data_IF_246745472803
#
_entry.id   IF_246745472803
#
_cell.length_a   1.000
_cell.length_b   1.000
_cell.length_c   1.000
_cell.angle_alpha   90.00
_cell.angle_beta   90.00
_cell.angle_gamma   90.00
#
_symmetry.space_group_name_H-M   'P 1'
#
loop_
_entity.id
_entity.type
_entity.pdbx_description
1 polymer ?
#
# COMPACT_ATOMS: atom_id res chain seq x y z
N UNK A 1 -7.33 27.72 4.75
CA UNK A 1 -7.73 26.24 5.14
C UNK A 1 -6.79 25.68 6.47
N UNK A 2 -7.14 25.60 7.56
CA UNK A 2 -5.76 25.03 8.68
C UNK A 2 -5.82 24.02 8.41
N UNK A 3 -4.68 23.21 8.11
CA UNK A 3 -3.92 22.58 9.29
C UNK A 3 -4.28 20.93 8.91
N UNK A 4 -3.83 20.13 7.93
CA UNK A 4 -3.74 18.83 7.70
C UNK A 4 -2.40 18.45 8.45
N UNK A 5 -1.83 19.10 9.25
CA UNK A 5 -0.57 18.98 9.73
C UNK A 5 -0.42 18.21 11.13
N UNK A 6 -1.94 18.42 12.21
CA UNK A 6 -2.17 18.24 13.59
C UNK A 6 -2.76 17.16 14.25
N UNK A 7 -2.60 15.95 13.53
CA UNK A 7 -3.53 14.98 14.07
C UNK A 7 -2.39 13.49 14.50
N UNK A 8 -0.81 13.55 14.00
CA UNK A 8 -0.36 12.03 14.18
C UNK A 8 0.35 12.32 15.06
N UNK A 9 0.44 12.70 16.38
CA UNK A 9 1.00 12.93 17.35
C UNK A 9 0.89 12.46 18.26
N UNK A 10 -0.42 11.32 18.54
CA UNK A 10 -1.41 10.83 19.93
C UNK A 10 -0.67 9.03 19.82
N UNK A 11 -0.05 9.01 20.62
CA UNK A 11 0.32 7.42 20.78
C UNK A 11 1.79 6.86 20.38
N UNK A 12 2.75 6.94 20.50
CA UNK A 12 3.86 6.08 20.29
C UNK A 12 3.17 4.77 21.42
N UNK A 13 2.44 3.97 20.87
CA UNK A 13 1.95 2.70 21.44
C UNK A 13 2.92 1.56 20.32
N UNK A 14 3.85 0.71 21.11
CA UNK A 14 4.94 -0.10 20.95
C UNK A 14 4.35 -1.10 19.53
N UNK A 15 4.99 -0.45 18.39
CA UNK A 15 4.83 -1.22 17.26
C UNK A 15 4.57 -2.56 17.19
N UNK A 16 5.02 -3.33 18.07
CA UNK A 16 4.95 -4.71 18.50
C UNK A 16 3.25 -5.12 18.47
N UNK A 17 2.52 -4.69 19.11
CA UNK A 17 1.39 -4.49 19.37
C UNK A 17 0.20 -5.01 17.97
N UNK A 18 0.96 -3.92 17.54
CA UNK A 18 0.21 -3.70 15.71
C UNK A 18 0.86 -5.30 15.02
N UNK A 19 2.13 -5.71 15.06
CA UNK A 19 2.83 -6.49 14.91
C UNK A 19 1.94 -7.89 14.78
N UNK A 20 1.73 -8.09 16.30
CA UNK A 20 1.17 -9.39 16.95
C UNK A 20 -0.58 -9.13 16.41
N UNK A 21 -1.19 -8.09 16.72
CA UNK A 21 -2.65 -8.31 15.81
C UNK A 21 -2.01 -8.33 14.25
N UNK A 22 -1.51 -7.93 13.32
CA UNK A 22 -1.03 -8.45 11.53
C UNK A 22 -1.56 -10.02 11.82
N UNK A 23 -0.24 -10.47 12.44
CA UNK A 23 0.03 -11.94 12.74
C UNK A 23 -1.08 -13.02 13.14
N UNK A 24 -2.23 -11.99 13.93
CA UNK A 24 -3.25 -13.29 14.67
C UNK A 24 -4.46 -12.58 13.42
N UNK A 25 -4.39 -11.93 12.46
CA UNK A 25 -4.94 -11.63 11.62
C UNK A 25 -5.18 -12.23 10.49
N UNK A 26 -3.50 -13.51 10.32
CA UNK A 26 -3.19 -13.92 9.16
C UNK A 26 -2.20 -13.65 8.30
N UNK A 27 -2.10 -12.46 8.26
CA UNK A 27 -1.18 -11.75 7.44
C UNK A 27 0.03 -12.21 7.33
N UNK A 28 0.46 -12.04 6.24
CA UNK A 28 2.19 -13.09 5.90
C UNK A 28 3.13 -11.55 6.44
N UNK A 29 2.74 -10.63 6.92
CA UNK A 29 3.55 -9.84 6.88
C UNK A 29 3.37 -8.73 7.79
N UNK A 30 4.21 -8.04 8.79
CA UNK A 30 3.87 -7.05 9.36
C UNK A 30 4.50 -5.57 9.04
N UNK A 31 3.89 -4.46 9.05
CA UNK A 31 3.81 -3.65 7.87
C UNK A 31 4.56 -2.49 9.34
N UNK A 32 5.30 -1.45 9.06
CA UNK A 32 6.06 -0.23 9.65
C UNK A 32 5.92 0.66 8.45
N UNK A 33 4.68 1.68 9.01
CA UNK A 33 4.71 3.13 8.43
C UNK A 33 5.73 4.06 8.85
N UNK A 34 5.72 4.87 7.63
CA UNK A 34 6.52 5.88 8.08
C UNK A 34 5.69 7.24 7.55
N UNK A 35 5.16 8.27 8.03
CA UNK A 35 4.35 9.26 8.05
C UNK A 35 5.29 10.00 6.94
N UNK A 36 6.84 10.22 7.53
CA UNK A 36 7.67 11.06 6.36
C UNK A 36 9.09 9.95 6.42
N UNK A 37 9.73 10.80 5.10
CA UNK A 37 11.16 10.04 4.36
C UNK A 37 12.01 10.46 6.27
N UNK A 38 12.93 9.09 6.48
CA UNK A 38 13.47 8.80 7.89
C UNK A 38 14.76 10.15 7.85
N UNK A 39 15.17 11.09 8.68
CA UNK A 39 16.49 11.73 8.90
C UNK A 39 17.61 10.92 8.85
N UNK A 40 17.19 9.44 10.16
CA UNK A 40 18.15 8.29 10.10
C UNK A 40 17.75 7.12 9.86
N UNK A 41 17.72 6.33 9.17
CA UNK A 41 17.88 5.06 9.04
C UNK A 41 18.11 3.61 10.13
N UNK A 42 18.71 4.36 11.35
CA UNK A 42 19.09 3.02 12.54
C UNK A 42 17.64 2.90 12.86
N UNK A 43 16.67 3.95 13.21
CA UNK A 43 15.93 3.24 13.94
C UNK A 43 14.48 2.34 13.59
N UNK A 44 14.75 2.88 11.91
CA UNK A 44 13.82 1.76 11.11
C UNK A 44 14.70 0.41 10.92
N UNK A 45 15.93 0.83 10.59
CA UNK A 45 16.02 -0.87 10.35
C UNK A 45 16.58 -1.68 11.81
N UNK A 46 16.59 -1.20 13.33
CA UNK A 46 16.16 -1.71 14.25
C UNK A 46 15.14 -2.07 14.42
N UNK A 47 13.96 -1.54 13.79
CA UNK A 47 12.59 -1.93 14.00
C UNK A 47 12.27 -3.11 13.24
N UNK A 48 12.88 -3.31 11.96
CA UNK A 48 13.15 -4.36 10.78
C UNK A 48 13.80 -5.57 11.52
N UNK A 49 15.41 -5.34 12.46
CA UNK A 49 15.58 -6.46 12.67
C UNK A 49 14.97 -7.28 13.80
N UNK A 50 14.73 -6.44 14.74
CA UNK A 50 13.36 -6.73 15.89
C UNK A 50 11.73 -7.50 15.44
N UNK A 51 11.64 -7.39 14.06
CA UNK A 51 10.57 -8.27 13.45
C UNK A 51 10.91 -9.31 12.98
N UNK A 52 11.98 -9.33 12.29
CA UNK A 52 13.04 -10.15 11.65
C UNK A 52 13.39 -11.65 12.95
N UNK A 53 13.78 -10.81 14.17
CA UNK A 53 14.07 -11.74 15.22
C UNK A 53 12.58 -12.06 15.86
N UNK A 54 11.32 -11.63 15.38
CA UNK A 54 10.37 -12.65 16.24
C UNK A 54 9.90 -13.28 15.19
N UNK A 55 10.56 -13.39 14.14
CA UNK A 55 9.95 -14.19 12.83
C UNK A 55 9.09 -13.84 11.48
N UNK A 56 9.07 -12.79 12.00
CA UNK A 56 7.80 -11.74 10.94
C UNK A 56 8.52 -11.57 9.62
N UNK A 57 7.99 -11.16 8.64
CA UNK A 57 8.16 -11.05 7.52
C UNK A 57 7.94 -9.49 7.44
N UNK A 58 8.52 -8.15 6.87
CA UNK A 58 8.44 -6.98 7.00
C UNK A 58 7.71 -6.76 5.52
N UNK A 59 6.86 -5.98 5.35
CA UNK A 59 6.77 -4.61 4.44
C UNK A 59 6.34 -3.24 5.26
N UNK A 60 7.62 -2.19 4.58
CA UNK A 60 7.45 -0.88 5.01
C UNK A 60 6.55 -0.27 4.04
N UNK A 61 5.99 0.89 4.78
CA UNK A 61 4.84 1.53 3.67
C UNK A 61 5.60 3.28 4.11
N UNK A 62 5.91 3.81 2.74
CA UNK A 62 6.40 5.40 2.82
C UNK A 62 5.57 5.92 1.92
N UNK A 63 6.10 7.40 2.12
CA UNK A 63 5.43 8.22 1.40
C UNK A 63 5.53 8.36 -0.29
N UNK A 64 4.88 8.45 -1.35
CA UNK A 64 5.94 8.63 -2.36
C UNK A 64 6.28 9.62 -2.71
N UNK A 65 7.71 9.46 -3.35
CA UNK A 65 8.52 10.74 -3.78
C UNK A 65 7.60 12.13 -4.43
N UNK A 66 7.17 11.49 -5.49
CA UNK A 66 6.03 12.61 -6.00
C UNK A 66 4.77 13.36 -5.38
N UNK A 67 4.24 12.79 -4.46
CA UNK A 67 3.50 13.18 -3.69
C UNK A 67 4.10 14.03 -2.19
N UNK A 68 5.09 13.53 -2.25
CA UNK A 68 6.14 14.51 -1.36
C UNK A 68 6.54 15.78 -1.61
N UNK A 69 7.05 15.29 -2.79
CA UNK A 69 7.27 17.21 -3.85
C UNK A 69 6.12 17.87 -4.01
N UNK A 70 5.05 17.54 -3.87
CA UNK A 70 3.99 17.84 -4.71
C UNK A 70 3.46 19.83 -4.06
N UNK A 71 4.23 19.54 -2.96
CA UNK A 71 3.44 21.02 -1.79
C UNK A 71 4.94 22.04 -1.81
N UNK A 72 5.91 21.24 -2.63
CA UNK A 72 7.79 21.98 -2.56
C UNK A 72 7.87 23.07 -3.67
N UNK A 73 8.16 24.00 -3.20
CA UNK A 73 8.51 24.91 -4.43
C UNK A 73 9.40 24.52 -5.44
N UNK A 74 9.65 24.81 -6.38
CA UNK A 74 10.52 23.98 -7.57
C UNK A 74 10.76 22.54 -7.48
N UNK A 75 9.51 21.87 -6.92
CA UNK A 75 9.52 20.46 -6.65
C UNK A 75 10.20 19.58 -8.15
N UNK A 76 10.10 19.67 -9.11
CA UNK A 76 10.11 18.48 -10.46
C UNK A 76 11.94 19.27 -10.28
N UNK A 77 12.53 20.47 -10.34
CA UNK A 77 13.77 20.35 -10.05
C UNK A 77 14.65 19.46 -9.01
N UNK A 78 13.84 19.60 -8.03
CA UNK A 78 14.34 18.72 -6.51
C UNK A 78 14.34 17.23 -6.61
N UNK A 79 13.12 17.15 -7.35
CA UNK A 79 12.67 15.25 -7.93
C UNK A 79 14.47 14.39 -7.59
N UNK A 80 15.37 14.83 -8.75
CA UNK A 80 16.27 13.85 -9.01
C UNK A 80 17.14 13.91 -7.22
N UNK A 81 17.56 15.12 -6.61
CA UNK A 81 17.87 14.83 -4.76
C UNK A 81 17.07 13.67 -4.18
N UNK A 82 15.60 14.22 -4.27
CA UNK A 82 14.83 13.47 -3.47
C UNK A 82 14.63 11.55 -3.66
N UNK A 83 15.22 11.49 -5.46
CA UNK A 83 14.98 10.13 -5.46
C UNK A 83 16.65 9.27 -5.18
N UNK A 84 17.72 10.40 -5.24
CA UNK A 84 18.97 9.70 -4.40
C UNK A 84 19.06 9.10 -3.06
N UNK A 85 17.25 9.95 -1.94
CA UNK A 85 17.76 9.77 -0.98
C UNK A 85 16.54 8.38 -1.20
N UNK A 86 16.08 8.08 -1.68
CA UNK A 86 14.57 6.92 -2.23
C UNK A 86 15.78 5.56 -2.28
N UNK A 87 16.91 5.84 -2.77
CA UNK A 87 17.91 4.50 -3.79
C UNK A 87 18.16 4.27 -2.97
N UNK A 88 18.89 5.26 -1.75
CA UNK A 88 19.80 4.51 -0.40
C UNK A 88 19.07 3.80 0.53
N UNK A 89 17.26 4.58 0.63
CA UNK A 89 16.54 3.80 1.50
C UNK A 89 15.92 2.59 0.97
N UNK A 90 15.89 2.68 0.04
CA UNK A 90 15.20 1.26 -0.55
C UNK A 90 16.20 0.36 -0.65
N UNK A 91 17.53 0.16 -1.40
CA UNK A 91 18.65 -0.23 -0.95
C UNK A 91 19.25 -0.66 0.67
N UNK A 92 18.97 0.32 1.34
CA UNK A 92 19.46 -0.17 3.14
C UNK A 92 17.90 -1.38 3.32
N UNK A 93 17.08 -0.76 2.68
CA UNK A 93 15.97 -2.14 3.09
C UNK A 93 16.04 -2.92 2.97
N UNK A 94 16.07 -3.11 1.39
CA UNK A 94 16.44 -4.86 0.92
C UNK A 94 17.63 -5.43 1.42
N UNK A 95 18.88 -4.85 1.50
CA UNK A 95 19.95 -5.49 2.11
C UNK A 95 19.63 -6.00 3.89
N UNK A 96 18.80 -5.48 4.85
CA UNK A 96 17.87 -5.52 5.79
C UNK A 96 16.55 -6.51 5.94
N UNK A 97 16.35 -6.86 4.48
CA UNK A 97 15.79 -8.20 4.51
C UNK A 97 14.21 -7.51 4.25
N UNK A 98 14.13 -6.86 3.68
CA UNK A 98 12.57 -6.39 3.82
C UNK A 98 12.15 -6.64 2.04
N UNK A 99 11.17 -7.30 1.70
CA UNK A 99 10.95 -7.98 0.83
C UNK A 99 9.68 -6.83 -0.43
N UNK A 100 8.75 -6.05 0.67
CA UNK A 100 8.32 -5.10 0.00
C UNK A 100 8.16 -3.84 1.00
N UNK A 101 7.90 -2.63 -0.21
CA UNK A 101 8.03 -1.29 -0.22
C UNK A 101 6.87 -1.09 -0.72
N UNK A 102 5.72 -0.36 0.19
CA UNK A 102 4.59 0.72 -0.66
C UNK A 102 5.15 2.10 -0.47
N UNK A 103 4.74 2.77 -1.18
CA UNK A 103 4.58 4.35 -1.92
C UNK A 103 3.71 4.86 -1.87
N UNK A 104 3.40 5.67 -1.16
CA UNK A 104 1.65 6.03 -1.21
C UNK A 104 2.20 7.56 -1.84
N UNK A 105 1.56 7.52 -2.94
CA UNK A 105 1.25 8.37 -4.04
C UNK A 105 0.09 8.95 -4.31
N UNK A 106 -1.02 9.60 -3.70
CA UNK A 106 -1.85 10.39 -2.92
C UNK A 106 -1.95 11.72 -4.77
N UNK A 107 -0.99 11.88 -5.05
CA UNK A 107 -1.21 13.01 -5.73
C UNK A 107 -1.68 11.96 -7.13
N UNK A 108 -1.58 10.80 -7.67
CA UNK A 108 -2.33 10.33 -8.65
C UNK A 108 -3.99 10.25 -8.55
N UNK A 109 -4.37 10.43 -7.52
CA UNK A 109 -5.71 10.73 -7.42
C UNK A 109 -6.32 12.00 -8.15
N UNK A 110 -5.37 13.20 -8.35
CA UNK A 110 -5.04 14.71 -8.44
C UNK A 110 -5.10 14.73 -10.16
N UNK A 111 -5.66 15.85 -10.51
CA UNK A 111 -5.59 16.06 -11.87
C UNK A 111 -3.57 16.72 -12.11
N UNK A 112 -3.42 16.20 -12.39
CA UNK A 112 -1.92 16.13 -12.80
C UNK A 112 -1.21 17.07 -14.23
N UNK A 113 -0.73 17.84 -14.00
CA UNK A 113 0.04 18.83 -15.12
C UNK A 113 1.07 17.83 -15.76
N UNK A 114 0.67 18.63 -17.18
CA UNK A 114 1.71 17.49 -18.09
C UNK A 114 2.88 16.99 -17.51
N UNK A 115 3.98 17.96 -16.91
CA UNK A 115 5.40 17.45 -17.07
C UNK A 115 5.18 16.56 -15.59
N UNK A 116 3.87 16.25 -14.95
CA UNK A 116 4.06 15.22 -13.63
C UNK A 116 4.00 13.79 -14.32
N UNK A 117 3.48 14.01 -15.23
CA UNK A 117 2.91 12.53 -15.58
C UNK A 117 4.58 11.81 -15.99
N UNK A 118 5.16 12.68 -17.08
CA UNK A 118 6.69 11.86 -17.64
C UNK A 118 7.40 11.82 -16.43
N UNK A 119 7.30 12.69 -15.27
CA UNK A 119 7.83 12.79 -13.96
C UNK A 119 7.79 11.40 -12.78
N UNK A 120 6.61 11.12 -13.09
CA UNK A 120 6.10 9.87 -12.44
C UNK A 120 6.85 8.73 -13.09
N UNK A 121 6.77 8.30 -14.28
CA UNK A 121 7.38 7.06 -15.24
C UNK A 121 8.61 7.14 -15.21
N UNK A 122 9.57 8.34 -14.91
CA UNK A 122 10.93 8.91 -14.81
C UNK A 122 11.57 8.34 -13.76
N UNK A 123 11.02 8.83 -12.06
CA UNK A 123 10.93 8.17 -11.44
C UNK A 123 11.00 6.82 -11.25
N UNK A 124 9.86 6.25 -10.77
CA UNK A 124 9.66 4.76 -10.90
C UNK A 124 10.28 4.27 -11.55
N UNK A 125 10.37 4.38 -13.01
CA UNK A 125 11.71 3.54 -13.93
C UNK A 125 12.83 3.37 -12.96
N UNK A 126 13.41 4.69 -12.37
CA UNK A 126 14.68 4.38 -11.68
C UNK A 126 14.42 3.31 -10.27
N UNK A 127 13.30 3.85 -9.51
CA UNK A 127 12.94 3.14 -7.88
C UNK A 127 13.02 1.71 -8.31
N UNK A 128 12.39 0.75 -9.48
CA UNK A 128 12.35 -0.59 -9.52
C UNK A 128 13.44 -1.18 -10.15
N UNK A 129 15.02 -0.43 -9.68
CA UNK A 129 15.70 -1.15 -10.18
C UNK A 129 16.28 -1.54 -8.47
N UNK A 130 16.56 -1.30 -7.50
CA UNK A 130 16.12 -2.13 -6.16
C UNK A 130 15.80 -3.30 -6.22
N UNK A 131 17.00 -4.37 -5.88
CA UNK A 131 16.39 -6.14 -5.38
C UNK A 131 14.89 -6.22 -4.14
N UNK A 132 14.04 -5.41 -4.27
CA UNK A 132 12.86 -5.25 -3.35
C UNK A 132 11.61 -5.00 -4.54
N UNK A 133 10.45 -6.27 -3.78
CA UNK A 133 9.07 -5.11 -4.34
C UNK A 133 8.36 -4.09 -3.87
N UNK A 134 7.66 -3.34 -5.61
CA UNK A 134 7.52 -2.12 -5.36
C UNK A 134 5.84 -2.36 -5.59
N UNK A 135 5.07 -1.81 -4.39
CA UNK A 135 3.98 -1.27 -4.26
C UNK A 135 3.51 -0.06 -3.76
N UNK A 136 2.85 0.17 -5.37
CA UNK A 136 2.23 1.62 -5.58
C UNK A 136 0.93 1.30 -5.00
N UNK A 137 0.48 2.74 -4.15
CA UNK A 137 -0.62 2.60 -3.66
C UNK A 137 -1.38 4.05 -3.60
N UNK A 138 -2.54 4.06 -3.92
CA UNK A 138 -3.48 5.34 -4.26
C UNK A 138 -4.24 5.33 -2.69
N UNK A 139 -3.84 5.64 -1.60
CA UNK A 139 -5.12 5.51 -0.67
C UNK A 139 -6.31 6.27 -1.16
N UNK A 140 -7.76 6.03 -0.29
CA UNK A 140 -8.73 7.02 -0.43
C UNK A 140 -9.21 8.01 -1.55
N UNK A 141 -8.54 7.14 -2.50
CA UNK A 141 -9.87 7.62 -3.86
C UNK A 141 -10.15 6.91 -5.37
N UNK A 142 -10.24 7.49 -6.03
CA UNK A 142 -10.70 7.38 -7.90
C UNK A 142 -9.15 7.77 -8.37
N UNK A 143 -8.57 6.42 -9.23
CA UNK A 143 -7.61 6.98 -9.75
C UNK A 143 -8.00 7.60 -11.57
N UNK A 144 -9.17 8.04 -11.72
CA UNK A 144 -9.87 8.78 -13.02
C UNK A 144 -8.72 8.58 -14.19
N UNK A 145 -8.42 9.59 -14.87
CA UNK A 145 -7.27 9.73 -15.94
C UNK A 145 -5.97 9.29 -15.70
N UNK A 146 -5.83 8.96 -14.51
CA UNK A 146 -4.36 8.46 -14.32
C UNK A 146 -4.14 7.27 -14.24
N UNK A 147 -5.74 6.42 -14.27
CA UNK A 147 -5.58 5.05 -14.10
C UNK A 147 -4.51 4.55 -14.98
N UNK A 148 -4.60 4.72 -15.98
CA UNK A 148 -3.54 4.56 -17.53
C UNK A 148 -1.98 4.43 -16.72
N UNK A 149 -1.24 5.86 -16.33
CA UNK A 149 -0.33 5.65 -15.80
C UNK A 149 -0.23 4.93 -14.33
N UNK A 150 -0.62 4.83 -13.48
CA UNK A 150 -0.74 4.17 -12.94
C UNK A 150 -0.46 2.69 -12.96
N UNK A 151 -1.44 2.14 -14.09
CA UNK A 151 -1.09 1.05 -14.42
C UNK A 151 0.37 0.77 -15.20
N UNK A 152 0.73 1.57 -15.69
CA UNK A 152 2.09 1.40 -16.63
C UNK A 152 3.21 1.82 -15.58
N UNK A 153 3.21 2.23 -14.79
CA UNK A 153 4.31 2.37 -13.79
C UNK A 153 4.83 0.99 -13.74
N UNK A 154 6.42 0.76 -13.70
CA UNK A 154 7.42 -0.38 -13.32
C UNK A 154 6.96 -0.69 -11.43
N UNK A 155 6.18 -1.15 -11.10
CA UNK A 155 5.95 -1.64 -9.60
C UNK A 155 5.56 -3.16 -9.41
N UNK A 156 5.77 -3.76 -9.07
CA UNK A 156 5.13 -5.10 -8.85
C UNK A 156 4.02 -5.43 -8.39
N UNK A 157 3.40 -4.26 -7.71
CA UNK A 157 2.10 -3.83 -7.11
C UNK A 157 0.96 -2.86 -7.52
N UNK A 158 -0.29 -2.74 -7.50
CA UNK A 158 -1.10 -1.30 -7.71
C UNK A 158 -2.00 -1.67 -6.52
N UNK A 159 -2.02 -0.90 -5.14
CA UNK A 159 -3.38 -0.72 -4.48
C UNK A 159 -4.11 0.29 -4.50
N UNK A 160 -5.35 0.09 -4.80
CA UNK A 160 -6.40 0.87 -4.77
C UNK A 160 -7.81 0.67 -3.92
N UNK A 161 -8.67 1.65 -3.82
CA UNK A 161 -10.16 1.84 -2.45
C UNK A 161 -10.96 1.18 -3.69
N UNK A 162 -11.94 0.26 -3.46
CA UNK A 162 -13.31 0.19 -3.82
C UNK A 162 -14.00 0.90 -2.76
N UNK A 163 -13.99 2.06 -2.09
CA UNK A 163 -14.81 2.65 -1.24
C UNK A 163 -15.66 3.63 -2.45
N UNK A 164 -15.78 3.72 -3.60
CA UNK A 164 -16.17 4.74 -4.47
C UNK A 164 -16.23 3.58 -5.64
N UNK A 165 -16.23 2.50 -5.47
CA UNK A 165 -16.81 1.39 -6.84
C UNK A 165 -16.41 1.09 -7.85
N UNK A 166 -17.06 -0.55 -7.88
CA UNK A 166 -16.88 -1.22 -8.67
C UNK A 166 -16.77 -0.72 -9.91
N UNK A 167 -16.72 0.34 -10.30
CA UNK A 167 -16.50 1.67 -11.71
C UNK A 167 -15.21 1.20 -12.11
N UNK A 168 -14.09 1.64 -11.24
CA UNK A 168 -12.90 1.70 -11.65
C UNK A 168 -12.38 0.09 -11.62
N UNK A 169 -12.73 -0.97 -10.91
CA UNK A 169 -12.33 -2.13 -10.79
C UNK A 169 -12.05 -3.01 -12.11
N UNK A 170 -13.32 -2.64 -13.18
CA UNK A 170 -13.47 -3.28 -14.46
C UNK A 170 -12.28 -2.21 -15.21
N UNK A 171 -12.04 -1.11 -15.49
CA UNK A 171 -11.03 -0.52 -16.44
C UNK A 171 -9.83 -0.79 -15.80
N UNK A 172 -9.63 -0.79 -14.21
CA UNK A 172 -8.42 -1.37 -13.45
C UNK A 172 -8.22 -3.18 -14.23
N UNK A 173 -8.62 -3.66 -14.61
CA UNK A 173 -8.60 -5.35 -14.42
C UNK A 173 -8.10 -5.35 -16.04
N UNK A 174 -8.87 -4.85 -17.10
CA UNK A 174 -8.24 -4.25 -18.15
C UNK A 174 -6.96 -4.10 -18.42
N UNK A 175 -6.80 -3.34 -17.38
CA UNK A 175 -4.69 -2.74 -18.12
C UNK A 175 -3.97 -3.16 -17.06
N UNK A 176 -4.37 -3.77 -16.40
CA UNK A 176 -3.26 -4.18 -14.94
C UNK A 176 -2.51 -4.96 -15.50
N UNK A 177 -1.29 -5.35 -15.97
CA UNK A 177 -0.52 -6.11 -16.01
C UNK A 177 -0.59 -7.23 -15.52
N UNK A 178 -0.37 -8.21 -16.05
CA UNK A 178 -0.61 -9.56 -15.57
C UNK A 178 0.70 -10.21 -14.65
N UNK A 179 1.26 -9.36 -14.22
CA UNK A 179 2.43 -10.04 -13.77
C UNK A 179 2.16 -8.90 -12.07
N UNK A 180 1.63 -7.95 -12.12
CA UNK A 180 1.25 -7.42 -10.90
C UNK A 180 0.62 -8.05 -10.00
N UNK A 181 0.49 -7.67 -8.65
CA UNK A 181 -0.36 -8.03 -7.57
C UNK A 181 -1.36 -6.84 -7.82
N UNK A 182 -2.67 -7.04 -6.98
CA UNK A 182 -3.42 -5.89 -7.20
C UNK A 182 -4.26 -5.93 -5.81
N UNK A 183 -3.55 -5.29 -4.91
CA UNK A 183 -4.47 -4.83 -3.35
C UNK A 183 -5.51 -4.06 -3.73
N UNK A 184 -7.07 -4.33 -2.74
CA UNK A 184 -8.02 -4.06 -3.28
C UNK A 184 -8.16 -3.53 -1.81
N UNK A 185 -8.72 -2.31 -1.32
CA UNK A 185 -9.11 -1.71 -0.10
C UNK A 185 -10.04 -1.93 0.30
N UNK A 186 -10.77 -2.97 0.79
CA UNK A 186 -12.20 -3.41 0.71
C UNK A 186 -13.11 -3.31 1.91
N UNK A 187 -12.01 -2.67 3.13
CA UNK A 187 -13.33 -1.87 4.23
C UNK A 187 -11.99 -0.77 4.65
N UNK A 188 -12.94 -0.29 5.66
CA UNK A 188 -12.33 1.50 5.71
C UNK A 188 -11.81 0.74 7.33
N UNK A 189 -11.18 1.96 7.48
CA UNK A 189 -10.30 2.21 9.00
C UNK A 189 -11.34 1.38 10.27
N UNK A 190 -13.06 1.32 10.19
CA UNK A 190 -13.80 1.06 11.14
C UNK A 190 -13.76 -0.48 11.11
N UNK A 191 -13.80 -0.93 9.74
CA UNK A 191 -13.98 -2.37 9.10
C UNK A 191 -15.15 -2.40 8.28
N UNK A 192 -15.90 -1.44 8.13
CA UNK A 192 -17.01 -1.42 7.51
C UNK A 192 -16.62 -1.61 5.90
N UNK A 193 -17.32 -2.60 5.27
CA UNK A 193 -17.24 -3.32 3.77
C UNK A 193 -17.22 -1.88 2.99
N UNK A 194 -16.42 -1.73 1.78
CA UNK A 194 -16.68 -1.06 0.76
C UNK A 194 -17.51 -1.25 -0.14
N UNK A 195 -18.45 -2.23 -0.09
CA UNK A 195 -19.79 -2.27 -0.71
C UNK A 195 -20.51 -3.32 0.46
N UNK A 196 -21.89 -3.51 -0.07
CA UNK A 196 -23.07 -4.52 0.47
C UNK A 196 -22.36 -5.85 0.53
N UNK A 197 -21.64 -6.60 1.64
CA UNK A 197 -21.77 -7.96 1.79
C UNK A 197 -21.84 -8.73 1.41
N UNK A 198 -23.20 -8.41 0.66
CA UNK A 198 -23.68 -9.88 -0.54
C UNK A 198 -23.68 -9.60 -1.51
N UNK A 199 -22.96 -8.23 -1.87
CA UNK A 199 -22.41 -8.02 -3.79
C UNK A 199 -20.60 -8.36 -3.32
N UNK A 200 -19.93 -7.83 -2.65
CA UNK A 200 -18.22 -8.36 -2.13
C UNK A 200 -18.07 -9.24 -2.41
N UNK A 201 -18.44 -10.42 -1.55
CA UNK A 201 -18.10 -11.79 -1.66
C UNK A 201 -17.89 -12.60 -2.72
N UNK A 202 -18.95 -12.42 -3.31
CA UNK A 202 -18.92 -12.89 -5.06
C UNK A 202 -17.94 -12.42 -5.57
N UNK A 203 -17.72 -11.32 -5.51
CA UNK A 203 -16.96 -10.55 -6.66
C UNK A 203 -15.40 -10.41 -6.32
N UNK A 204 -15.60 -10.72 -4.77
CA UNK A 204 -14.08 -11.19 -4.84
C UNK A 204 -13.51 -12.10 -5.02
N UNK A 205 -14.78 -12.91 -4.61
CA UNK A 205 -14.33 -14.56 -5.70
C UNK A 205 -13.70 -14.79 -6.82
N UNK A 206 -14.96 -13.77 -7.43
CA UNK A 206 -14.21 -14.20 -8.59
C UNK A 206 -13.42 -13.64 -9.05
N UNK A 207 -12.91 -12.53 -8.89
CA UNK A 207 -11.22 -12.03 -8.51
C UNK A 207 -10.96 -12.56 -8.58
N UNK A 208 -10.45 -13.63 -7.46
CA UNK A 208 -9.75 -14.54 -6.68
C UNK A 208 -9.36 -15.74 -7.96
N UNK A 209 -10.83 -15.96 -8.51
CA UNK A 209 -10.37 -16.89 -9.89
C UNK A 209 -9.62 -16.71 -10.85
N UNK A 210 -9.59 -15.33 -10.97
CA UNK A 210 -8.85 -14.66 -12.10
C UNK A 210 -7.19 -14.12 -11.39
N UNK A 211 -7.16 -13.55 -10.71
CA UNK A 211 -5.68 -13.02 -10.16
C UNK A 211 -5.38 -13.71 -9.03
N UNK A 212 -6.19 -14.83 -8.42
CA UNK A 212 -5.43 -15.99 -7.34
C UNK A 212 -4.21 -14.94 -6.30
N UNK A 213 -2.91 -15.54 -6.07
CA UNK A 213 -2.09 -14.96 -5.00
C UNK A 213 -1.81 -13.93 -5.46
N UNK A 214 -1.95 -12.91 -6.88
CA UNK A 214 -1.91 -11.94 -7.06
C UNK A 214 -3.08 -11.11 -6.77
N UNK A 215 -3.95 -11.58 -6.04
CA UNK A 215 -5.21 -10.46 -5.01
C UNK A 215 -5.03 -10.39 -3.66
N UNK A 216 -4.52 -9.58 -3.27
CA UNK A 216 -4.22 -8.93 -2.12
C UNK A 216 -5.33 -8.31 -1.43
N UNK A 217 -5.89 -8.39 -0.12
CA UNK A 217 -7.14 -7.54 0.40
C UNK A 217 -6.27 -6.88 1.34
N UNK A 218 -6.85 -5.43 1.47
CA UNK A 218 -5.87 -4.42 2.39
C UNK A 218 -7.66 -3.89 2.79
N UNK A 219 -6.70 -2.73 3.88
CA UNK A 219 -7.85 -1.47 3.87
C UNK A 219 -7.75 -0.45 3.38
N UNK A 220 -8.89 0.29 3.08
CA UNK A 220 -8.57 1.25 2.65
C UNK A 220 -7.79 2.72 2.78
N UNK A 221 -7.36 2.73 4.40
CA UNK A 221 -6.41 3.73 4.68
C UNK A 221 -5.15 3.21 4.56
N UNK A 222 -4.68 2.22 5.09
CA UNK A 222 -3.24 1.54 5.22
C UNK A 222 -2.63 2.19 6.48
N UNK A 223 -3.53 3.16 7.13
CA UNK A 223 -3.10 4.14 8.13
C UNK A 223 -3.25 3.13 9.60
N UNK A 224 -2.16 2.56 9.62
CA UNK A 224 -2.42 1.56 11.20
C UNK A 224 -1.81 1.88 12.44
N UNK A 225 -1.70 3.17 12.35
CA UNK A 225 -1.66 3.25 14.08
C UNK A 225 -2.42 1.77 14.97
N UNK A 226 -1.44 1.68 15.92
CA UNK A 226 -2.15 0.03 17.04
C UNK A 226 -3.22 1.18 17.94
N UNK A 227 -4.45 1.32 16.97
CA UNK A 227 -5.76 1.63 17.22
C UNK A 227 -6.95 0.43 17.38
N UNK A 228 -7.57 1.29 18.24
CA UNK A 228 -8.81 -0.11 18.55
C UNK A 228 -9.52 -0.07 16.93
N UNK A 229 -9.50 1.08 15.99
CA UNK A 229 -10.15 0.85 14.47
C UNK A 229 -9.18 0.17 13.63
N UNK A 230 -7.75 0.13 13.79
CA UNK A 230 -6.90 -1.05 13.09
C UNK A 230 -7.20 -2.14 13.47
N UNK A 231 -8.14 -2.56 14.70
CA UNK A 231 -8.35 -4.37 15.34
C UNK A 231 -9.33 -4.35 14.09
N UNK A 232 -10.41 -3.51 14.24
CA UNK A 232 -11.20 -3.71 13.67
C UNK A 232 -11.64 -3.99 12.03
N UNK A 233 -11.12 -3.51 11.21
CA UNK A 233 -10.12 -3.50 10.21
C UNK A 233 -9.61 -5.19 9.69
N UNK A 234 -8.67 -5.28 10.35
CA UNK A 234 -7.92 -6.50 11.03
C UNK A 234 -8.84 -7.55 10.72
N UNK A 235 -9.80 -7.68 12.07
CA UNK A 235 -10.81 -8.54 12.12
C UNK A 235 -11.78 -9.00 10.60
N UNK A 236 -12.21 -7.88 9.93
CA UNK A 236 -13.11 -7.60 9.06
C UNK A 236 -12.31 -8.10 7.81
N UNK A 237 -11.01 -7.86 7.78
CA UNK A 237 -10.21 -8.38 6.59
C UNK A 237 -10.32 -10.08 6.96
N UNK A 238 -9.87 -10.66 7.90
CA UNK A 238 -9.87 -12.02 8.97
C UNK A 238 -11.32 -12.51 8.34
N UNK A 239 -11.96 -12.38 8.91
CA UNK A 239 -13.46 -12.93 8.41
C UNK A 239 -13.52 -12.98 6.73
N UNK A 240 -13.56 -12.18 6.07
CA UNK A 240 -13.40 -11.60 4.31
C UNK A 240 -12.69 -12.64 3.68
N UNK A 241 -11.51 -13.16 4.45
CA UNK A 241 -10.51 -13.67 4.10
C UNK A 241 -11.45 -15.24 4.20
N UNK A 242 -11.65 -15.50 5.35
CA UNK A 242 -11.96 -17.24 5.69
C UNK A 242 -13.83 -17.27 4.68
N UNK A 243 -14.16 -16.34 4.32
CA UNK A 243 -15.72 -16.32 3.74
C UNK A 243 -15.03 -16.45 2.18
N UNK A 244 -14.13 -16.01 1.30
CA UNK A 244 -13.53 -16.49 0.18
C UNK A 244 -13.39 -17.34 -0.18
N UNK A 245 -12.37 -17.96 1.23
CA UNK A 245 -11.73 -19.21 0.98
C UNK A 245 -12.64 -20.52 0.99
N UNK A 246 -13.48 -20.51 2.05
CA UNK A 246 -14.68 -21.27 1.86
C UNK A 246 -15.60 -21.41 0.36
N UNK A 247 -16.03 -20.37 -0.72
CA UNK A 247 -16.42 -20.34 -1.59
C UNK A 247 -15.62 -20.69 -2.46
N UNK A 248 -14.09 -20.50 -2.42
CA UNK A 248 -12.95 -21.33 -4.11
C UNK A 248 -12.41 -21.80 -3.75
N UNK A 249 -11.97 -22.84 -2.85
CA UNK A 249 -11.77 -24.06 -2.39
C UNK A 249 -10.44 -23.51 -1.83
N UNK A 250 -9.96 -24.51 -0.75
CA UNK A 250 -8.53 -24.68 -0.18
C UNK A 250 -7.18 -24.45 -1.14
N UNK A 251 -7.26 -23.95 -2.37
CA UNK A 251 -6.08 -23.45 -2.91
C UNK A 251 -5.15 -22.26 -3.52
N UNK A 252 -5.29 -21.29 -2.70
CA UNK A 252 -4.32 -19.99 -2.55
C UNK A 252 -4.58 -18.84 -1.26
N UNK A 253 -3.15 -18.75 -0.56
CA UNK A 253 -3.50 -17.53 0.38
C UNK A 253 -3.40 -16.20 -0.15
N UNK A 254 -4.86 -15.92 0.26
CA UNK A 254 -4.98 -14.60 -0.13
C UNK A 254 -4.00 -13.60 0.84
N UNK A 255 -2.77 -12.80 0.22
CA UNK A 255 -1.91 -11.96 0.56
C UNK A 255 -1.91 -11.12 0.99
N UNK A 256 -2.63 -10.16 2.07
CA UNK A 256 -1.90 -8.28 2.16
C UNK A 256 -1.65 -8.52 3.81
#
# INVERSE_FOLDING_TARGET
MPGLHTLTRSANRSPYARWHAEAAAGLPRVTLALADLPADLQDLLGQVAQAHGLGYQVKVVLPGPLSLLWQVPDALERLSATLDRYDALLLALADAGVDWVQLDEPLLLQHLPQPWGAAFEGAYNRLQRVPLQLLLACPGGLLHENLGLACSLPVDGLHVDLLDGERQLVPLLDRLPAYKVLSLGVVDSLGRPALDSAALTPMLADLHGRLRSRLWLADSRLEFAASALARSALAALAQLRSQIRSQVGRSAPYTA
#
